data_IF_964306633509
#
_entry.id   IF_964306633509
#
_cell.length_a   1.000
_cell.length_b   1.000
_cell.length_c   1.000
_cell.angle_alpha   90.00
_cell.angle_beta   90.00
_cell.angle_gamma   90.00
#
_symmetry.space_group_name_H-M   'P 1'
#
loop_
_entity.id
_entity.type
_entity.pdbx_description
1 polymer ?
#
# COMPACT_ATOMS: atom_id res chain seq x y z
N UNK A 1 2.35 -45.45 86.32
CA UNK A 1 1.47 -44.73 87.27
C UNK A 1 1.72 -43.20 85.63
N UNK A 2 0.60 -42.25 85.60
CA UNK A 2 0.40 -41.49 85.01
C UNK A 2 0.83 -41.20 83.37
N UNK A 3 0.00 -41.17 82.91
CA UNK A 3 -1.25 -40.31 82.13
C UNK A 3 -0.99 -39.62 81.27
N UNK A 4 -0.61 -39.54 79.67
CA UNK A 4 -1.42 -38.53 78.83
C UNK A 4 -1.38 -36.88 79.15
N UNK A 5 -1.02 -36.35 78.32
CA UNK A 5 -1.92 -35.53 77.19
C UNK A 5 -1.56 -35.02 76.15
N UNK A 6 -2.23 -35.45 75.03
CA UNK A 6 -1.82 -35.04 73.65
C UNK A 6 -2.12 -33.44 73.70
N UNK A 7 -1.43 -32.69 73.02
CA UNK A 7 -1.62 -31.74 72.47
C UNK A 7 -1.39 -31.46 70.60
N UNK A 8 -2.73 -32.01 69.47
CA UNK A 8 -2.81 -31.47 68.52
C UNK A 8 -2.37 -30.21 68.63
N UNK A 9 -1.52 -29.94 67.27
CA UNK A 9 -1.24 -29.11 66.08
C UNK A 9 -2.03 -29.00 64.84
N UNK A 10 -3.06 -28.24 64.47
CA UNK A 10 -3.32 -28.00 63.22
C UNK A 10 -2.37 -27.11 62.75
N UNK A 11 -1.48 -27.49 61.70
CA UNK A 11 -0.73 -26.93 60.55
C UNK A 11 -2.01 -26.76 59.75
N UNK A 12 -2.34 -25.23 59.40
CA UNK A 12 -3.11 -25.12 57.92
C UNK A 12 -2.12 -24.74 57.51
N UNK A 13 -2.03 -25.51 56.19
CA UNK A 13 -1.48 -25.48 55.07
C UNK A 13 -2.24 -24.56 53.98
N UNK A 14 -2.30 -23.09 53.80
CA UNK A 14 -2.68 -22.08 52.98
C UNK A 14 -2.05 -22.61 51.50
N UNK A 15 -3.19 -23.24 50.87
CA UNK A 15 -2.42 -23.19 49.35
C UNK A 15 -2.70 -22.41 48.56
N UNK A 16 -2.39 -21.12 48.85
CA UNK A 16 -1.92 -20.40 47.61
C UNK A 16 -2.20 -20.92 45.55
N UNK A 17 -3.29 -21.69 45.53
CA UNK A 17 -3.36 -21.13 44.19
C UNK A 17 -2.71 -20.09 43.37
N UNK A 18 -1.58 -19.99 43.21
CA UNK A 18 -1.51 -19.04 42.05
C UNK A 18 -2.42 -19.37 40.55
N UNK A 19 -3.57 -18.86 39.96
CA UNK A 19 -3.86 -18.96 38.97
C UNK A 19 -2.64 -18.77 38.63
N UNK A 20 -1.91 -18.70 37.50
CA UNK A 20 -1.06 -18.40 36.53
C UNK A 20 -2.16 -18.66 34.94
N UNK A 21 -2.53 -17.05 34.74
CA UNK A 21 -3.18 -17.24 33.66
C UNK A 21 -1.89 -17.20 32.85
N UNK A 22 -1.31 -18.37 32.13
CA UNK A 22 -1.41 -18.71 31.21
C UNK A 22 -2.20 -18.04 29.87
N UNK A 23 -1.00 -16.88 29.46
CA UNK A 23 -1.89 -16.09 28.37
C UNK A 23 -1.18 -16.55 26.93
N UNK A 24 -2.11 -17.62 26.71
CA UNK A 24 -1.94 -18.68 25.31
C UNK A 24 -1.59 -17.64 24.61
N UNK A 25 -0.63 -17.80 23.73
CA UNK A 25 0.17 -16.92 23.32
C UNK A 25 -0.33 -17.82 21.86
N UNK A 26 -1.95 -18.45 21.29
CA UNK A 26 -2.17 -18.47 20.28
C UNK A 26 -1.50 -18.01 19.28
N UNK A 27 -0.19 -18.26 18.62
CA UNK A 27 0.41 -18.14 17.80
C UNK A 27 -0.66 -17.79 16.24
N UNK A 28 -0.53 -16.07 15.89
CA UNK A 28 -1.86 -16.02 14.77
C UNK A 28 -0.88 -15.98 13.84
N UNK A 29 0.38 -17.09 13.59
CA UNK A 29 1.01 -17.84 12.87
C UNK A 29 0.46 -18.51 11.82
N UNK A 30 -0.69 -18.90 11.68
CA UNK A 30 -1.42 -19.17 10.54
C UNK A 30 -2.86 -18.93 10.11
N UNK A 31 -3.18 -18.41 10.51
CA UNK A 31 -4.24 -17.73 9.79
C UNK A 31 -4.29 -16.82 9.04
N UNK A 32 -4.68 -17.18 7.80
CA UNK A 32 -4.80 -16.26 6.59
C UNK A 32 -5.39 -14.69 7.11
N UNK A 33 -4.40 -13.61 6.47
CA UNK A 33 -4.64 -12.58 6.74
C UNK A 33 -6.19 -11.64 6.39
N UNK A 34 -6.59 -12.32 5.23
CA UNK A 34 -7.53 -11.89 4.42
C UNK A 34 -8.86 -12.81 4.58
N UNK A 35 -9.11 -13.76 5.90
CA UNK A 35 -9.76 -14.60 6.28
C UNK A 35 -10.22 -13.35 7.59
N UNK A 36 -9.16 -12.70 8.52
CA UNK A 36 -9.73 -12.36 9.59
C UNK A 36 -9.55 -10.66 9.71
N UNK A 37 -9.31 -10.11 8.36
CA UNK A 37 -9.65 -8.66 8.17
C UNK A 37 -10.84 -8.17 7.64
N UNK A 38 -11.31 -7.20 8.28
CA UNK A 38 -12.96 -6.73 7.85
C UNK A 38 -12.79 -5.72 6.86
N UNK A 39 -11.49 -5.31 6.56
CA UNK A 39 -11.47 -4.42 5.31
C UNK A 39 -10.66 -5.69 4.36
N UNK A 40 -10.69 -4.89 2.81
CA UNK A 40 -9.69 -5.71 1.87
C UNK A 40 -8.38 -5.22 1.91
N UNK A 41 -7.81 -6.51 2.11
CA UNK A 41 -5.93 -6.25 2.49
C UNK A 41 -5.12 -7.28 1.09
N UNK A 42 -4.24 -6.23 0.92
CA UNK A 42 -3.40 -6.29 -0.37
C UNK A 42 -2.03 -6.61 -0.32
N UNK A 43 -1.46 -6.65 -1.40
CA UNK A 43 -0.23 -6.80 -1.68
C UNK A 43 0.56 -6.70 -3.20
N UNK A 44 1.41 -5.81 -3.21
CA UNK A 44 1.81 -5.62 -5.02
C UNK A 44 2.54 -7.01 -5.12
N UNK A 45 2.88 -7.28 -6.31
CA UNK A 45 3.32 -8.38 -7.09
C UNK A 45 3.99 -8.40 -8.40
N UNK A 46 5.39 -9.02 -9.04
CA UNK A 46 5.53 -8.75 -10.50
C UNK A 46 4.53 -10.01 -11.17
N UNK A 47 5.01 -10.37 -12.52
CA UNK A 47 4.46 -11.44 -13.01
C UNK A 47 5.38 -12.51 -12.90
N UNK A 48 6.61 -11.63 -12.71
CA UNK A 48 7.87 -13.02 -12.94
C UNK A 48 7.77 -13.57 -11.13
N UNK A 49 7.18 -13.38 -10.60
CA UNK A 49 6.89 -13.76 -8.88
C UNK A 49 6.02 -14.61 -8.82
N UNK A 50 4.87 -14.44 -9.69
CA UNK A 50 3.44 -15.31 -9.94
C UNK A 50 4.14 -16.77 -10.64
N UNK A 51 5.21 -17.10 -11.24
CA UNK A 51 5.64 -18.66 -11.82
C UNK A 51 6.27 -19.06 -10.99
N UNK A 52 6.12 -18.75 -9.47
CA UNK A 52 6.77 -19.53 -8.42
C UNK A 52 5.53 -19.88 -8.31
N UNK A 53 5.61 -21.42 -8.12
CA UNK A 53 4.21 -21.75 -6.91
C UNK A 53 3.59 -21.52 -5.77
N UNK A 54 5.24 -21.78 -5.26
CA UNK A 54 5.13 -21.31 -3.53
C UNK A 54 4.55 -19.89 -3.42
N UNK A 55 5.47 -19.27 -4.37
CA UNK A 55 5.12 -17.84 -3.95
C UNK A 55 3.23 -17.35 -4.32
N UNK A 56 2.79 -17.66 -5.57
CA UNK A 56 1.62 -17.71 -5.78
C UNK A 56 0.61 -17.85 -4.54
N UNK A 57 1.08 -19.56 -4.33
CA UNK A 57 0.20 -20.09 -3.09
C UNK A 57 0.08 -19.29 -1.84
N UNK A 58 1.46 -18.73 -1.47
CA UNK A 58 1.37 -18.10 -0.46
C UNK A 58 0.77 -16.75 -0.67
N UNK A 59 0.61 -15.90 -1.51
CA UNK A 59 0.18 -14.15 -1.88
C UNK A 59 -1.23 -15.05 -2.02
N UNK A 60 -1.80 -15.99 -2.56
CA UNK A 60 -3.50 -15.97 -2.61
C UNK A 60 -3.84 -16.37 -1.24
N UNK A 61 -3.29 -17.05 -0.30
CA UNK A 61 -3.73 -17.73 1.18
C UNK A 61 -3.77 -16.06 1.81
N UNK A 62 -2.85 -15.11 1.89
CA UNK A 62 -3.02 -14.16 2.64
C UNK A 62 -3.30 -12.66 2.14
N UNK A 63 -3.59 -12.41 0.77
CA UNK A 63 -3.88 -11.48 0.31
C UNK A 63 -5.69 -11.64 0.08
N UNK A 64 -6.22 -10.94 -0.12
CA UNK A 64 -7.79 -10.50 -0.71
C UNK A 64 -7.65 -9.23 -1.83
N UNK A 65 -6.65 -8.15 -2.37
CA UNK A 65 -6.66 -7.50 -3.43
C UNK A 65 -5.23 -7.68 -3.77
N UNK A 66 -4.59 -7.75 -4.89
CA UNK A 66 -3.22 -7.58 -5.78
C UNK A 66 -3.31 -6.31 -6.72
N UNK A 67 -1.81 -5.78 -6.92
CA UNK A 67 -1.25 -4.43 -7.29
C UNK A 67 -0.97 -5.08 -8.30
N UNK A 68 -0.61 -4.75 -9.49
CA UNK A 68 1.00 -5.12 -10.34
C UNK A 68 1.97 -3.81 -9.83
N UNK A 69 2.91 -4.08 -9.72
CA UNK A 69 4.22 -3.74 -8.82
C UNK A 69 4.60 -2.21 -10.01
N UNK A 70 5.05 -3.43 -11.41
CA UNK A 70 5.56 -2.46 -12.69
C UNK A 70 5.14 -2.68 -13.90
N UNK A 71 4.46 -3.89 -13.85
CA UNK A 71 3.51 -4.32 -15.61
C UNK A 71 2.26 -3.39 -16.06
N UNK A 72 1.44 -2.47 -14.68
CA UNK A 72 0.80 -1.54 -15.24
C UNK A 72 1.30 -0.32 -15.48
N UNK A 73 2.28 -0.17 -15.48
CA UNK A 73 3.42 1.09 -15.40
C UNK A 73 3.44 1.41 -16.78
N UNK A 74 3.25 2.57 -17.67
CA UNK A 74 3.54 3.06 -18.61
C UNK A 74 4.63 2.49 -19.58
N UNK A 75 5.79 2.63 -18.90
CA UNK A 75 7.25 1.65 -19.30
C UNK A 75 6.79 0.41 -19.56
N UNK A 76 5.82 -0.53 -18.94
CA UNK A 76 5.59 -1.75 -19.54
C UNK A 76 4.80 -2.04 -20.79
N UNK A 77 4.10 -1.09 -20.21
CA UNK A 77 2.72 -0.92 -21.45
C UNK A 77 2.80 -0.44 -22.58
N UNK A 78 3.36 0.77 -22.72
CA UNK A 78 3.53 1.34 -24.52
C UNK A 78 4.77 0.98 -24.30
N UNK A 79 5.22 0.88 -25.98
CA UNK A 79 6.08 0.30 -26.18
C UNK A 79 6.65 1.76 -27.37
N UNK A 80 7.99 1.87 -27.68
CA UNK A 80 8.79 2.92 -28.19
C UNK A 80 8.31 3.59 -29.55
N UNK A 81 7.36 2.37 -30.31
CA UNK A 81 6.67 2.37 -31.40
C UNK A 81 5.29 3.13 -31.48
N UNK A 82 4.50 3.16 -29.93
CA UNK A 82 3.67 3.25 -29.58
C UNK A 82 2.54 2.32 -29.86
N UNK A 83 2.97 0.96 -29.62
CA UNK A 83 2.23 0.18 -29.54
C UNK A 83 2.18 -0.33 -27.56
N UNK A 84 0.86 -1.10 -28.01
CA UNK A 84 0.42 -1.45 -26.46
C UNK A 84 1.19 -3.35 -26.13
N UNK A 85 1.38 -3.22 -24.66
CA UNK A 85 1.91 -4.40 -24.64
C UNK A 85 1.18 -4.89 -22.84
N UNK A 86 0.12 -6.13 -23.56
CA UNK A 86 -0.54 -6.83 -22.01
C UNK A 86 -0.35 -7.89 -21.77
N UNK A 87 0.88 -8.61 -22.52
CA UNK A 87 0.81 -10.05 -21.75
C UNK A 87 0.94 -10.23 -20.46
N UNK A 88 1.82 -9.90 -20.06
CA UNK A 88 1.49 -9.76 -18.26
C UNK A 88 0.93 -9.13 -17.37
N UNK A 89 0.53 -8.00 -17.91
CA UNK A 89 -0.88 -7.72 -16.80
C UNK A 89 -1.90 -8.29 -17.19
N UNK A 90 -1.96 -9.03 -17.82
CA UNK A 90 -3.06 -10.31 -18.74
C UNK A 90 -2.76 -11.17 -17.94
N UNK A 91 -2.18 -11.44 -17.81
CA UNK A 91 -1.64 -12.53 -16.82
C UNK A 91 -1.57 -12.99 -15.45
N UNK A 92 -0.97 -11.29 -14.85
CA UNK A 92 -1.54 -10.98 -13.20
C UNK A 92 -2.92 -10.88 -13.39
N UNK A 93 -4.00 -10.34 -14.05
CA UNK A 93 -5.24 -10.12 -14.16
C UNK A 93 -6.17 -11.60 -14.03
N UNK A 94 -5.56 -12.56 -14.91
CA UNK A 94 -6.31 -13.71 -14.62
C UNK A 94 -5.75 -14.36 -13.60
N UNK A 95 -4.76 -13.94 -12.92
CA UNK A 95 -4.40 -14.98 -11.54
C UNK A 95 -5.41 -14.00 -10.82
N UNK A 96 -5.56 -13.06 -10.95
CA UNK A 96 -6.38 -12.16 -9.72
C UNK A 96 -7.51 -12.89 -10.16
N UNK A 97 -8.03 -12.93 -10.97
CA UNK A 97 -9.62 -13.44 -11.48
C UNK A 97 -9.78 -15.07 -10.73
N UNK A 98 -9.21 -15.74 -11.05
CA UNK A 98 -8.90 -17.67 -10.95
C UNK A 98 -8.93 -17.49 -9.17
N UNK A 99 -7.99 -16.53 -8.61
CA UNK A 99 -8.07 -16.81 -7.13
C UNK A 99 -9.08 -15.83 -6.28
N UNK A 100 -9.86 -15.33 -6.82
CA UNK A 100 -11.29 -14.53 -6.54
C UNK A 100 -10.68 -13.04 -5.52
N UNK A 101 -9.27 -12.78 -6.12
CA UNK A 101 -8.54 -11.92 -5.64
C UNK A 101 -8.82 -10.37 -6.24
N UNK A 102 -8.90 -9.36 -5.90
CA UNK A 102 -9.54 -7.87 -6.37
C UNK A 102 -8.20 -7.29 -6.97
N UNK A 103 -8.41 -6.99 -8.25
CA UNK A 103 -7.37 -6.54 -9.35
C UNK A 103 -7.45 -5.19 -8.73
N UNK A 104 -6.39 -3.97 -8.06
CA UNK A 104 -6.04 -2.26 -8.41
C UNK A 104 -4.74 -2.60 -9.06
N UNK A 105 -5.04 -1.29 -9.65
CA UNK A 105 -4.37 -0.96 -10.56
C UNK A 105 -3.25 0.46 -10.96
N UNK A 106 -1.83 0.30 -10.50
CA UNK A 106 -0.93 1.46 -10.43
C UNK A 106 0.13 0.90 -11.83
N UNK A 107 0.05 2.02 -12.64
CA UNK A 107 -0.37 3.53 -12.54
C UNK A 107 -0.20 4.31 -13.86
N UNK A 108 -1.69 5.25 -13.96
CA UNK A 108 -1.75 5.51 -15.22
C UNK A 108 -0.52 7.06 -16.06
N UNK A 109 -1.09 7.76 -15.07
CA UNK A 109 -0.13 9.05 -15.08
C UNK A 109 0.73 9.41 -14.11
N UNK A 110 2.27 9.17 -14.25
CA UNK A 110 3.00 9.37 -13.15
C UNK A 110 3.93 9.93 -14.09
N UNK A 111 4.92 11.22 -13.28
CA UNK A 111 5.69 12.23 -13.71
C UNK A 111 7.24 11.53 -14.66
N UNK A 112 7.34 10.36 -14.05
CA UNK A 112 8.70 9.97 -13.88
C UNK A 112 8.41 8.69 -15.09
N UNK A 113 7.56 8.50 -15.89
CA UNK A 113 7.27 7.92 -17.41
C UNK A 113 6.84 8.72 -17.82
N UNK A 114 8.36 9.36 -18.81
CA UNK A 114 7.82 9.84 -20.57
C UNK A 114 8.58 8.55 -21.35
N UNK A 115 7.59 7.62 -21.95
CA UNK A 115 8.16 6.92 -22.92
C UNK A 115 8.43 7.63 -24.05
N UNK A 116 8.89 7.22 -24.96
CA UNK A 116 9.84 7.67 -26.56
C UNK A 116 8.71 7.90 -27.43
N UNK A 117 6.96 7.30 -27.10
CA UNK A 117 6.27 7.27 -27.81
C UNK A 117 5.93 8.81 -27.57
N UNK A 118 5.96 9.44 -26.43
CA UNK A 118 5.37 11.14 -25.73
C UNK A 118 6.07 11.30 -25.97
N UNK A 119 7.44 11.32 -26.15
CA UNK A 119 8.64 12.42 -26.26
C UNK A 119 8.54 12.72 -27.71
N UNK A 120 8.26 12.04 -28.57
CA UNK A 120 8.25 12.27 -29.72
C UNK A 120 7.19 13.49 -30.70
N UNK A 121 6.21 13.35 -29.57
CA UNK A 121 4.99 14.31 -29.88
C UNK A 121 5.31 15.52 -28.34
N UNK A 122 6.58 15.79 -28.18
CA UNK A 122 6.36 17.05 -27.08
C UNK A 122 6.33 18.08 -27.96
N UNK A 123 5.81 19.00 -27.33
CA UNK A 123 5.33 20.34 -28.09
C UNK A 123 4.49 20.02 -29.12
N UNK A 124 3.53 19.02 -29.72
CA UNK A 124 2.65 19.05 -30.89
C UNK A 124 1.30 19.93 -30.00
N UNK A 125 0.65 19.66 -29.11
CA UNK A 125 -0.60 20.38 -29.11
C UNK A 125 -1.68 19.46 -29.13
N UNK A 126 -2.22 19.26 -29.95
CA UNK A 126 -3.48 17.81 -30.12
C UNK A 126 -3.19 16.78 -30.84
N UNK A 127 -1.78 16.76 -31.13
CA UNK A 127 -1.34 14.98 -31.27
C UNK A 127 -0.60 14.39 -30.14
N UNK A 128 -0.40 15.48 -29.02
CA UNK A 128 0.20 15.17 -27.68
C UNK A 128 -1.14 14.92 -27.04
N UNK A 129 -2.10 15.82 -26.95
CA UNK A 129 -3.53 15.54 -26.18
C UNK A 129 -4.62 13.66 -26.92
N UNK A 130 -4.54 13.91 -28.23
CA UNK A 130 -5.03 12.79 -28.45
C UNK A 130 -4.12 11.58 -28.01
N UNK A 131 -3.05 11.22 -28.35
CA UNK A 131 -2.25 10.12 -27.37
C UNK A 131 -1.95 9.98 -26.02
N UNK A 132 -1.99 11.04 -25.28
CA UNK A 132 -2.72 11.27 -23.76
C UNK A 132 -4.20 10.60 -23.52
N UNK A 133 -4.98 10.81 -24.27
CA UNK A 133 -6.26 10.13 -24.15
C UNK A 133 -6.31 8.85 -24.48
N UNK A 134 -5.98 8.55 -26.14
CA UNK A 134 -5.84 7.46 -26.31
C UNK A 134 -5.29 6.07 -25.15
N UNK A 135 -3.98 6.63 -24.79
CA UNK A 135 -3.27 5.78 -23.94
C UNK A 135 -3.98 5.41 -22.63
N UNK A 136 -4.62 6.36 -21.82
CA UNK A 136 -5.50 6.02 -20.52
C UNK A 136 -6.94 5.22 -21.39
N UNK A 137 -7.54 5.69 -22.35
CA UNK A 137 -8.78 4.55 -22.51
C UNK A 137 -8.45 3.07 -22.66
N UNK A 138 -7.41 3.06 -23.79
CA UNK A 138 -6.90 1.72 -23.88
C UNK A 138 -6.42 1.00 -22.77
N UNK A 139 -5.94 1.63 -21.75
CA UNK A 139 -5.22 0.80 -20.46
C UNK A 139 -6.49 0.98 -19.51
N UNK A 140 -6.87 1.51 -18.82
CA UNK A 140 -8.49 1.61 -18.03
C UNK A 140 -9.71 0.51 -18.76
N UNK A 141 -9.54 1.31 -20.15
CA UNK A 141 -10.80 0.05 -20.99
C UNK A 141 -10.59 -1.57 -21.21
N UNK A 142 -9.48 -1.68 -20.75
CA UNK A 142 -8.77 -3.52 -20.98
C UNK A 142 -9.15 -3.83 -20.14
N UNK A 143 -9.18 -3.54 -18.66
CA UNK A 143 -9.20 -4.05 -17.63
C UNK A 143 -11.21 -3.31 -17.15
N UNK A 144 -11.83 -2.90 -17.37
CA UNK A 144 -12.88 -2.18 -17.42
C UNK A 144 -13.92 -3.94 -16.97
N UNK A 145 -14.55 -3.05 -15.82
CA UNK A 145 -15.34 -3.74 -14.62
C UNK A 145 -14.49 -5.05 -14.29
N UNK A 146 -13.26 -4.87 -14.62
CA UNK A 146 -12.26 -5.97 -13.02
C UNK A 146 -11.30 -5.58 -12.20
N UNK A 147 -11.07 -3.94 -13.12
CA UNK A 147 -10.29 -3.26 -12.12
C UNK A 147 -11.09 -2.28 -11.28
N UNK A 148 -10.75 -2.95 -9.47
CA UNK A 148 -11.73 -2.45 -8.66
C UNK A 148 -11.11 -1.10 -8.25
N UNK A 149 -10.25 -0.38 -8.83
CA UNK A 149 -9.97 0.96 -8.35
C UNK A 149 -8.38 1.26 -9.77
N UNK A 150 -7.67 2.46 -9.98
CA UNK A 150 -6.91 3.11 -10.37
C UNK A 150 -6.24 4.24 -9.75
N UNK A 151 -5.23 3.89 -9.70
CA UNK A 151 -3.98 5.13 -9.61
C UNK A 151 -3.67 6.20 -10.58
N UNK A 152 -5.15 6.53 -10.88
CA UNK A 152 -5.18 7.35 -12.28
C UNK A 152 -3.88 8.82 -12.49
N UNK A 153 -3.40 9.44 -11.57
CA UNK A 153 -2.17 10.14 -10.97
C UNK A 153 -1.42 9.76 -10.10
N UNK A 154 -0.05 9.70 -10.08
CA UNK A 154 0.56 9.71 -8.82
C UNK A 154 1.87 10.39 -8.65
N UNK A 155 1.88 10.53 -7.28
CA UNK A 155 3.25 11.64 -7.11
C UNK A 155 3.25 12.90 -7.69
N UNK A 156 2.32 13.51 -7.47
CA UNK A 156 2.23 14.89 -7.94
C UNK A 156 3.20 15.79 -7.30
N UNK A 157 3.15 15.65 -6.23
CA UNK A 157 3.75 16.86 -5.37
C UNK A 157 5.38 16.45 -5.21
N UNK A 158 6.20 17.24 -5.56
CA UNK A 158 7.71 17.06 -5.45
C UNK A 158 7.83 16.87 -4.05
N UNK A 159 9.69 16.75 -3.88
CA UNK A 159 9.83 16.14 -2.90
C UNK A 159 10.58 17.10 -2.02
N UNK A 160 10.62 18.60 -2.08
CA UNK A 160 10.78 19.85 -1.51
C UNK A 160 9.28 20.18 -0.46
N UNK A 161 8.22 19.35 -1.31
CA UNK A 161 6.83 19.29 -0.74
C UNK A 161 5.88 20.46 -1.04
N UNK A 162 6.88 21.31 -1.59
CA UNK A 162 6.01 22.82 -1.56
C UNK A 162 5.40 23.22 -2.70
N UNK A 163 6.15 22.43 -4.45
CA UNK A 163 5.68 22.67 -5.40
C UNK A 163 4.90 21.32 -5.92
N UNK A 164 4.24 21.41 -7.28
CA UNK A 164 3.93 20.19 -7.65
C UNK A 164 4.97 20.04 -9.09
N UNK A 165 5.29 18.80 -9.09
CA UNK A 165 6.43 18.20 -10.23
C UNK A 165 6.00 18.66 -11.70
N UNK A 166 6.84 19.17 -11.65
CA UNK A 166 7.33 19.68 -13.58
C UNK A 166 7.57 18.43 -14.28
N UNK A 167 6.47 18.19 -15.37
CA UNK A 167 6.68 16.63 -16.33
C UNK A 167 6.36 16.98 -17.46
N UNK A 168 6.45 16.12 -18.74
CA UNK A 168 5.79 16.27 -20.12
C UNK A 168 4.94 16.67 -20.21
N UNK A 169 3.76 15.89 -18.79
CA UNK A 169 2.55 16.23 -18.54
C UNK A 169 2.16 17.78 -18.53
N UNK A 170 2.59 18.22 -17.63
CA UNK A 170 1.91 19.17 -17.02
C UNK A 170 2.50 20.22 -18.31
N UNK A 171 4.27 20.38 -19.12
CA UNK A 171 4.94 21.05 -19.79
C UNK A 171 3.23 21.65 -21.33
N UNK A 172 2.77 19.86 -21.72
CA UNK A 172 1.88 20.02 -22.85
C UNK A 172 0.26 20.61 -22.56
N UNK A 173 0.28 20.09 -21.56
CA UNK A 173 -1.41 19.83 -20.84
C UNK A 173 -1.55 21.24 -19.97
N UNK A 174 -1.08 21.47 -19.38
CA UNK A 174 -1.27 22.36 -18.10
C UNK A 174 -0.44 21.51 -16.63
N UNK A 175 -0.80 22.32 -15.72
CA UNK A 175 -0.15 21.75 -14.62
C UNK A 175 -1.64 21.08 -13.55
N UNK A 176 -2.67 21.54 -13.54
CA UNK A 176 -3.87 21.10 -13.25
C UNK A 176 -4.45 20.43 -14.16
N UNK A 177 -4.51 20.63 -15.28
CA UNK A 177 -5.10 20.70 -16.79
C UNK A 177 -5.17 18.94 -16.87
N UNK A 178 -3.99 18.48 -16.88
CA UNK A 178 -3.84 17.09 -17.23
C UNK A 178 -4.16 15.92 -16.67
N UNK A 179 -3.84 16.65 -14.94
CA UNK A 179 -4.91 15.74 -14.23
C UNK A 179 -6.21 15.73 -13.84
N UNK A 180 -7.07 16.65 -14.22
CA UNK A 180 -7.86 17.08 -14.66
C UNK A 180 -8.92 16.12 -15.67
N UNK A 181 -7.96 16.02 -17.16
CA UNK A 181 -8.03 15.20 -18.18
C UNK A 181 -8.24 13.54 -18.10
N UNK A 182 -7.09 13.30 -17.31
CA UNK A 182 -7.04 11.77 -16.92
C UNK A 182 -7.78 11.23 -15.92
N UNK A 183 -8.47 12.15 -14.99
CA UNK A 183 -9.21 11.64 -14.24
C UNK A 183 -10.72 11.40 -15.11
N UNK A 184 -11.04 12.47 -15.97
CA UNK A 184 -12.23 12.42 -17.42
C UNK A 184 -12.25 11.08 -18.27
N UNK A 185 -10.86 10.49 -18.74
CA UNK A 185 -10.83 9.98 -19.67
C UNK A 185 -10.78 8.47 -18.71
N UNK A 186 -10.03 8.34 -18.16
CA UNK A 186 -10.40 7.21 -17.04
C UNK A 186 -11.59 6.71 -15.96
N UNK A 187 -12.60 7.67 -16.16
CA UNK A 187 -14.36 7.79 -15.62
C UNK A 187 -14.82 7.60 -16.98
N UNK A 188 -14.75 7.60 -18.29
CA UNK A 188 -14.91 7.16 -19.38
C UNK A 188 -14.67 5.67 -19.76
N UNK A 189 -13.11 5.56 -20.00
CA UNK A 189 -13.22 4.24 -19.54
C UNK A 189 -13.12 3.31 -18.55
N UNK A 190 -13.56 3.28 -17.55
CA UNK A 190 -14.10 2.38 -16.92
C UNK A 190 -15.18 3.05 -15.88
N UNK A 191 -16.09 3.16 -15.97
CA UNK A 191 -16.98 3.95 -14.94
C UNK A 191 -17.36 3.72 -13.57
N UNK A 192 -17.08 2.36 -13.70
CA UNK A 192 -17.65 1.66 -12.19
C UNK A 192 -15.88 1.17 -11.27
N UNK A 193 -14.98 1.99 -11.78
CA UNK A 193 -13.88 1.36 -11.09
C UNK A 193 -13.64 3.17 -10.26
N UNK A 194 -13.40 2.38 -8.95
CA UNK A 194 -12.68 3.93 -8.29
C UNK A 194 -11.22 4.33 -8.81
N UNK A 195 -11.68 5.84 -8.29
CA UNK A 195 -10.15 6.58 -9.29
C UNK A 195 -9.23 7.48 -8.49
N UNK A 196 -8.47 6.84 -8.29
CA UNK A 196 -7.42 7.27 -7.11
C UNK A 196 -6.53 8.22 -7.66
N UNK A 197 -6.06 9.75 -6.75
CA UNK A 197 -5.15 10.55 -6.70
C UNK A 197 -4.15 10.13 -5.35
N UNK A 198 -2.72 9.48 -5.54
CA UNK A 198 -1.60 8.65 -4.99
C UNK A 198 -0.56 9.37 -4.61
N UNK A 199 0.07 9.43 -3.50
CA UNK A 199 1.11 10.73 -3.59
C UNK A 199 2.27 9.16 -2.14
N UNK A 200 3.47 9.87 -1.55
CA UNK A 200 4.50 8.88 -0.89
C UNK A 200 4.49 10.54 0.08
N UNK A 201 5.03 9.99 1.29
CA UNK A 201 5.68 10.50 2.68
C UNK A 201 4.44 11.62 2.79
N UNK A 202 3.45 11.34 2.38
CA UNK A 202 1.84 12.09 3.16
C UNK A 202 2.11 12.21 4.56
N UNK A 203 2.84 10.76 5.31
CA UNK A 203 2.55 10.44 6.64
C UNK A 203 3.42 10.99 7.42
N UNK A 204 4.98 11.41 6.73
CA UNK A 204 5.98 12.16 7.41
C UNK A 204 6.35 13.11 7.34
N UNK A 205 5.94 13.93 5.86
CA UNK A 205 6.33 15.67 5.87
C UNK A 205 4.77 16.22 5.56
N UNK A 206 4.37 16.69 6.61
CA UNK A 206 3.04 17.79 6.63
C UNK A 206 3.24 19.05 5.63
N UNK A 207 4.21 19.34 5.19
CA UNK A 207 4.50 19.99 3.98
C UNK A 207 3.97 19.95 2.81
N UNK A 208 4.35 18.51 2.41
CA UNK A 208 4.08 17.96 1.16
C UNK A 208 2.02 17.34 1.28
N UNK A 209 2.37 17.07 2.27
CA UNK A 209 0.80 16.48 2.82
C UNK A 209 -0.20 17.55 2.50
N UNK A 210 -0.10 19.21 3.04
CA UNK A 210 -0.68 20.50 2.60
C UNK A 210 -0.92 20.72 1.50
N UNK A 211 0.42 20.32 0.71
CA UNK A 211 0.67 20.80 -1.04
C UNK A 211 -0.17 19.68 -1.55
N UNK A 212 -0.33 18.35 -1.16
CA UNK A 212 -1.31 17.71 -1.91
C UNK A 212 -2.81 17.96 -1.61
N UNK A 213 -3.32 18.02 -0.51
CA UNK A 213 -4.44 18.52 0.16
C UNK A 213 -5.05 19.55 -1.36
N UNK A 214 -4.46 20.78 -1.04
CA UNK A 214 -4.59 21.96 -1.72
C UNK A 214 -4.72 21.17 -3.40
N UNK A 215 -4.06 20.56 -3.30
CA UNK A 215 -4.24 20.15 -5.27
C UNK A 215 -5.03 19.14 -5.21
N UNK A 216 -6.08 18.26 -4.40
CA UNK A 216 -6.84 17.46 -4.39
C UNK A 216 -8.03 18.39 -4.62
N UNK A 217 -8.13 19.76 -3.55
CA UNK A 217 -9.08 20.35 -3.37
C UNK A 217 -9.46 20.74 -4.78
N UNK A 218 -8.20 21.47 -5.40
CA UNK A 218 -8.29 22.39 -6.89
C UNK A 218 -9.04 21.70 -7.86
N UNK A 219 -8.43 20.06 -7.84
CA UNK A 219 -8.66 19.02 -8.51
C UNK A 219 -10.26 18.50 -8.25
N UNK A 220 -10.93 18.49 -7.70
CA UNK A 220 -12.32 18.32 -7.32
C UNK A 220 -12.86 19.22 -7.53
N UNK A 221 -12.89 20.89 -7.06
CA UNK A 221 -13.69 21.99 -7.69
C UNK A 221 -13.39 22.38 -9.58
N UNK A 222 -11.82 21.52 -10.01
CA UNK A 222 -12.07 22.15 -11.33
C UNK A 222 -13.64 20.39 -11.93
N UNK A 223 -13.98 19.82 -11.43
CA UNK A 223 -14.72 18.95 -11.49
C UNK A 223 -14.04 17.51 -11.75
N UNK A 224 -12.83 17.36 -11.44
CA UNK A 224 -11.93 15.71 -11.66
C UNK A 224 -12.83 14.77 -11.00
N UNK A 225 -13.36 14.06 -11.56
CA UNK A 225 -13.92 12.49 -10.69
C UNK A 225 -13.09 11.83 -9.96
N UNK A 226 -12.68 12.35 -9.19
CA UNK A 226 -11.88 11.70 -7.83
C UNK A 226 -12.89 11.26 -7.01
N UNK A 227 -12.40 9.76 -7.02
CA UNK A 227 -13.01 8.56 -6.03
C UNK A 227 -12.66 8.36 -4.98
N UNK A 228 -11.34 8.75 -4.79
CA UNK A 228 -10.61 8.52 -3.90
C UNK A 228 -9.09 9.01 -3.86
N UNK A 229 -8.50 8.68 -2.36
CA UNK A 229 -7.38 9.16 -1.68
C UNK A 229 -6.34 8.07 -1.97
N UNK A 230 -5.29 7.78 -2.39
CA UNK A 230 -4.35 7.34 -2.14
C UNK A 230 -3.35 7.54 -1.12
N UNK A 231 -2.82 6.68 -0.41
CA UNK A 231 -1.45 6.90 0.24
C UNK A 231 -0.50 6.06 0.52
N UNK A 232 0.53 6.08 -0.43
CA UNK A 232 1.93 4.93 -0.55
C UNK A 232 2.23 4.59 0.78
N UNK A 233 2.94 5.34 1.87
CA UNK A 233 2.76 4.87 3.13
C UNK A 233 4.26 4.26 2.99
N UNK A 234 5.03 4.53 2.44
CA UNK A 234 6.35 4.10 2.61
C UNK A 234 6.67 4.83 3.44
N UNK A 235 7.19 4.32 4.50
CA UNK A 235 7.55 4.29 5.68
C UNK A 235 9.02 4.05 6.14
N UNK A 236 9.72 5.25 6.78
CA UNK A 236 11.03 4.60 7.28
C UNK A 236 11.71 4.66 9.02
N UNK A 237 12.21 4.25 9.76
CA UNK A 237 12.51 4.09 11.10
C UNK A 237 13.04 5.44 11.87
N UNK A 238 14.21 6.17 10.20
CA UNK A 238 14.71 7.06 10.91
C UNK A 238 13.37 8.51 10.68
N UNK A 239 12.82 8.38 10.19
CA UNK A 239 12.33 10.13 9.54
C UNK A 239 10.76 9.65 10.32
N UNK A 240 10.26 8.25 10.32
CA UNK A 240 8.58 8.17 10.82
C UNK A 240 8.31 8.29 12.45
N UNK A 241 7.84 8.97 12.84
CA UNK A 241 7.56 9.50 14.17
C UNK A 241 6.06 9.00 14.63
N UNK A 242 6.31 8.43 15.82
CA UNK A 242 4.80 7.96 16.29
C UNK A 242 3.48 9.11 16.35
N UNK A 243 2.37 9.39 16.35
CA UNK A 243 1.70 9.96 15.86
C UNK A 243 1.35 10.91 14.57
N UNK A 244 2.09 10.31 13.73
CA UNK A 244 2.81 10.97 12.21
C UNK A 244 1.40 10.43 11.34
N UNK A 245 1.31 9.08 11.37
CA UNK A 245 0.31 8.30 10.51
C UNK A 245 -1.08 8.84 11.06
N UNK A 246 -1.21 8.98 12.40
CA UNK A 246 -2.70 9.34 12.91
C UNK A 246 -2.69 10.74 12.29
N UNK A 247 -1.91 11.94 12.34
CA UNK A 247 -2.34 13.45 11.72
C UNK A 247 -2.35 13.20 10.38
N UNK A 248 -1.66 12.53 9.57
CA UNK A 248 -1.94 12.36 8.00
C UNK A 248 -3.24 11.57 7.55
N UNK A 249 -3.52 10.92 8.45
CA UNK A 249 -4.96 10.08 8.31
C UNK A 249 -5.98 10.71 8.27
N UNK A 250 -5.59 11.67 9.13
CA UNK A 250 -6.99 12.24 10.14
C UNK A 250 -7.22 13.21 9.44
N UNK A 251 -6.30 13.91 8.24
CA UNK A 251 -6.33 14.95 7.60
C UNK A 251 -6.67 14.65 6.16
N UNK A 252 -6.25 13.50 5.78
CA UNK A 252 -6.67 12.65 4.10
C UNK A 252 -8.45 12.30 4.42
N UNK A 253 -8.96 11.93 5.78
CA UNK A 253 -10.05 11.76 5.46
C UNK A 253 -11.04 12.68 5.81
N UNK A 254 -10.60 13.92 5.81
CA UNK A 254 -11.29 15.45 6.13
C UNK A 254 -12.21 15.53 4.44
N UNK A 255 -11.81 15.05 3.51
CA UNK A 255 -12.34 14.89 2.34
C UNK A 255 -13.62 13.71 2.24
N UNK A 256 -13.81 13.54 3.23
CA UNK A 256 -14.61 12.07 3.12
C UNK A 256 -14.84 11.04 1.79
N UNK A 257 -13.55 11.15 1.16
CA UNK A 257 -13.83 10.02 0.28
C UNK A 257 -12.62 8.84 0.52
N UNK A 258 -13.40 7.35 0.17
CA UNK A 258 -11.95 6.45 0.33
C UNK A 258 -10.82 6.82 0.41
N UNK A 259 -9.96 6.10 1.43
CA UNK A 259 -8.99 6.17 1.45
C UNK A 259 -8.24 4.94 1.65
N UNK A 260 -6.99 4.54 0.49
CA UNK A 260 -6.49 3.24 0.21
C UNK A 260 -4.80 3.41 0.67
N UNK A 261 -4.46 2.96 1.43
CA UNK A 261 -3.25 2.71 2.21
C UNK A 261 -2.43 1.57 1.08
N UNK A 262 -1.93 2.05 0.13
CA UNK A 262 -1.69 1.58 -1.17
C UNK A 262 -0.39 0.79 -1.30
N UNK A 263 0.31 1.01 -0.45
CA UNK A 263 2.00 0.75 -0.86
C UNK A 263 2.96 0.57 0.64
N UNK A 264 2.60 0.22 1.80
CA UNK A 264 2.93 0.14 2.70
C UNK A 264 4.27 -1.13 2.91
N UNK A 265 5.38 -0.35 2.86
CA UNK A 265 6.46 -0.81 3.85
C UNK A 265 7.18 0.28 4.94
N UNK A 266 8.04 -0.28 5.63
CA UNK A 266 8.73 -0.18 6.05
C UNK A 266 10.32 -0.34 6.88
N UNK A 267 10.71 0.66 6.12
CA UNK A 267 12.61 0.67 6.08
C UNK A 267 12.96 0.72 7.21
N UNK A 268 14.08 -0.48 7.86
CA UNK A 268 14.93 0.39 8.92
C UNK A 268 15.46 0.99 8.89
N UNK A 269 15.84 1.72 8.32
CA UNK A 269 16.95 3.19 7.90
C UNK A 269 17.86 3.02 6.77
N UNK A 270 18.43 3.89 6.67
CA UNK A 270 20.06 4.11 6.01
C UNK A 270 20.94 3.04 6.84
N UNK A 271 21.12 3.17 7.99
CA UNK A 271 22.10 2.47 8.65
C UNK A 271 21.57 1.45 10.04
N UNK A 272 20.94 0.55 9.31
CA UNK A 272 20.18 -0.28 10.80
C UNK A 272 21.37 -1.09 11.37
N UNK A 273 21.27 -0.76 13.42
CA UNK A 273 21.80 -1.57 14.08
C UNK A 273 21.14 -3.15 13.82
N UNK A 274 21.70 -3.88 13.18
CA UNK A 274 21.32 -5.33 12.91
C UNK A 274 21.48 -6.28 14.30
N UNK A 275 22.71 -5.68 15.27
CA UNK A 275 22.42 -6.28 16.45
C UNK A 275 20.97 -5.87 17.43
N UNK A 276 20.29 -4.94 17.10
CA UNK A 276 19.13 -4.88 17.93
C UNK A 276 17.87 -4.81 17.19
N UNK A 277 18.16 -5.52 15.82
CA UNK A 277 17.28 -6.37 14.92
C UNK A 277 15.92 -6.87 15.61
N UNK A 278 15.44 -6.92 16.92
CA UNK A 278 14.67 -7.08 17.44
C UNK A 278 13.88 -6.01 17.84
N UNK A 279 13.97 -4.80 18.62
CA UNK A 279 13.83 -3.86 18.63
C UNK A 279 12.95 -3.04 17.37
N UNK A 280 14.23 -3.24 16.54
CA UNK A 280 13.82 -2.67 14.90
C UNK A 280 12.88 -2.69 14.53
N UNK A 281 12.49 -4.32 14.60
CA UNK A 281 11.32 -4.98 14.27
C UNK A 281 9.68 -4.51 14.94
N UNK A 282 10.27 -4.40 16.35
CA UNK A 282 9.38 -4.06 17.20
C UNK A 282 8.56 -2.61 16.78
N UNK A 283 9.53 -1.49 16.94
CA UNK A 283 9.33 -0.42 16.15
C UNK A 283 8.52 -0.40 14.64
N UNK A 284 8.73 -1.24 13.97
CA UNK A 284 7.91 -1.62 12.79
C UNK A 284 6.73 -1.70 13.35
N UNK A 285 6.50 -2.77 14.23
CA UNK A 285 5.11 -3.16 14.51
C UNK A 285 4.29 -2.17 14.94
N UNK A 286 5.23 -1.50 15.96
CA UNK A 286 4.28 -0.18 16.34
C UNK A 286 3.76 0.73 15.37
N UNK A 287 4.52 1.22 14.76
CA UNK A 287 4.45 2.03 13.39
C UNK A 287 2.72 1.38 12.61
N UNK A 288 3.47 0.59 12.42
CA UNK A 288 2.26 -0.27 11.80
C UNK A 288 0.99 -0.34 12.54
N UNK A 289 0.94 -0.88 13.44
CA UNK A 289 -0.24 -0.80 14.37
C UNK A 289 -0.79 0.47 14.48
N UNK A 290 -0.23 1.77 14.85
CA UNK A 290 -0.69 3.05 14.70
C UNK A 290 -1.06 3.36 13.41
N UNK A 291 -0.71 2.94 11.97
CA UNK A 291 -1.20 3.71 10.74
C UNK A 291 -2.52 2.45 10.75
N UNK A 292 -2.67 1.28 11.10
CA UNK A 292 -3.46 0.40 10.92
C UNK A 292 -4.91 0.85 11.78
N UNK A 293 -4.65 1.19 13.19
CA UNK A 293 -5.31 1.52 14.06
C UNK A 293 -6.40 2.79 13.38
N UNK A 294 -5.16 3.86 12.74
CA UNK A 294 -5.86 5.54 12.50
C UNK A 294 -6.62 4.85 11.52
N UNK A 295 -6.48 3.71 10.35
CA UNK A 295 -6.82 3.62 9.39
C UNK A 295 -8.53 2.93 9.31
N UNK A 296 -8.62 1.86 10.72
CA UNK A 296 -9.96 1.14 10.92
C UNK A 296 -10.32 2.13 12.04
N UNK A 297 -10.01 3.37 12.56
CA UNK A 297 -10.83 4.27 13.37
C UNK A 297 -11.42 5.08 11.81
N UNK A 298 -12.07 5.10 10.92
CA UNK A 298 -12.26 5.56 9.73
C UNK A 298 -13.85 5.15 9.27
N UNK A 299 -14.37 5.72 9.25
CA UNK A 299 -15.84 5.33 8.59
C UNK A 299 -15.71 3.56 7.16
N UNK A 300 -16.91 3.06 7.81
CA UNK A 300 -16.39 1.96 6.87
C UNK A 300 -16.38 2.83 5.26
N UNK A 301 -17.10 3.03 4.79
CA UNK A 301 -17.07 3.78 3.34
C UNK A 301 -15.82 4.61 3.29
N UNK A 302 -15.23 5.09 3.85
CA UNK A 302 -14.30 5.39 3.92
C UNK A 302 -12.59 4.79 3.64
N UNK A 303 -13.39 3.56 3.70
CA UNK A 303 -11.73 1.89 3.74
C UNK A 303 -11.79 1.77 3.00
N UNK A 304 -11.19 2.07 1.83
CA UNK A 304 -10.90 1.18 0.53
C UNK A 304 -10.32 -0.27 0.40
N UNK A 305 -9.12 -0.09 1.08
CA UNK A 305 -8.16 -1.55 1.02
C UNK A 305 -6.80 -1.05 1.84
N UNK A 306 -5.94 -1.90 2.33
CA UNK A 306 -4.82 -1.69 2.90
C UNK A 306 -3.73 -2.73 2.44
N UNK A 307 -3.09 -1.64 1.54
CA UNK A 307 -1.55 -3.05 0.61
C UNK A 307 -0.89 -2.52 1.33
N UNK A 308 0.32 -3.27 1.43
CA UNK A 308 1.73 -3.54 1.38
C UNK A 308 2.61 -3.70 0.49
N UNK A 309 3.74 -3.48 -0.26
CA UNK A 309 4.35 -3.40 -1.25
C UNK A 309 5.53 -4.26 -1.06
N UNK A 310 4.81 -4.93 -1.50
CA UNK A 310 5.25 -6.66 -1.98
C UNK A 310 5.38 -8.25 -1.02
N UNK A 311 5.31 -9.05 -0.81
CA UNK A 311 5.24 -10.10 -0.34
C UNK A 311 6.06 -10.88 1.25
N UNK A 312 7.62 -10.66 0.40
CA UNK A 312 8.15 -11.14 1.08
C UNK A 312 9.68 -9.76 1.45
N UNK A 313 10.70 -9.64 2.44
CA UNK A 313 11.57 -8.84 2.48
C UNK A 313 12.72 -9.11 1.74
N UNK A 314 12.87 -9.96 0.82
CA UNK A 314 13.97 -10.63 -0.27
C UNK A 314 12.92 -10.12 -1.89
N UNK A 315 11.49 -9.92 -1.68
CA UNK A 315 10.99 -9.52 -2.77
C UNK A 315 10.88 -7.67 -2.70
N UNK A 316 11.36 -7.10 -1.84
CA UNK A 316 10.89 -5.95 -1.74
C UNK A 316 12.16 -4.80 -2.86
N UNK A 317 11.20 -4.11 -3.56
CA UNK A 317 11.96 -3.43 -3.98
C UNK A 317 13.13 -2.29 -3.14
N UNK A 318 13.16 -1.85 -1.38
CA UNK A 318 14.12 -1.79 -1.01
C UNK A 318 15.04 -2.11 -0.80
N UNK A 319 15.84 -3.55 -1.36
CA UNK A 319 16.65 -4.53 -1.33
C UNK A 319 16.99 -4.42 -2.81
N UNK A 320 16.31 -4.51 -4.15
CA UNK A 320 16.42 -4.64 -5.69
C UNK A 320 17.37 -3.35 -6.26
N UNK A 321 16.86 -2.58 -6.23
CA UNK A 321 17.06 -1.43 -7.65
C UNK A 321 18.72 -0.70 -7.28
N UNK A 322 18.56 -0.39 -6.04
CA UNK A 322 19.89 0.42 -5.81
C UNK A 322 20.74 0.06 -5.25
N UNK A 323 20.79 -1.68 -4.59
CA UNK A 323 21.98 -2.28 -3.82
C UNK A 323 22.13 -1.02 -2.15
N UNK A 324 21.50 0.02 -2.59
CA UNK A 324 21.97 0.94 -0.86
C UNK A 324 21.57 0.16 0.49
N UNK A 325 20.30 -1.04 0.15
CA UNK A 325 19.69 -1.89 1.21
C UNK A 325 19.76 -3.10 1.58
N UNK A 326 20.51 -3.92 1.25
CA UNK A 326 20.60 -5.38 0.61
C UNK A 326 20.02 -6.08 1.71
N UNK A 327 20.00 -5.45 2.99
CA UNK A 327 19.36 -6.80 4.29
C UNK A 327 18.46 -5.61 4.84
N UNK A 328 17.33 -4.78 4.17
CA UNK A 328 16.34 -4.06 4.75
C UNK A 328 15.08 -5.46 4.96
N UNK A 329 14.55 -5.16 5.49
CA UNK A 329 13.57 -6.18 5.99
C UNK A 329 11.98 -5.22 6.29
N UNK A 330 11.27 -4.49 5.48
CA UNK A 330 10.37 -3.47 5.35
C UNK A 330 9.09 -4.36 4.92
N UNK A 331 8.72 -5.84 5.06
CA UNK A 331 7.75 -5.86 4.57
C UNK A 331 7.08 -7.01 5.75
N UNK A 332 5.75 -7.44 6.02
CA UNK A 332 5.37 -8.02 7.09
C UNK A 332 5.75 -9.93 7.04
N UNK A 333 6.29 -10.51 5.79
CA UNK A 333 6.73 -11.54 5.89
C UNK A 333 8.23 -11.44 5.51
N UNK A 334 9.64 -12.63 6.51
CA UNK A 334 10.96 -12.26 6.07
C UNK A 334 10.89 -13.39 4.94
N UNK A 335 12.03 -13.27 5.14
CA UNK A 335 12.98 -13.79 3.28
C UNK A 335 12.02 -15.58 3.18
N UNK A 336 12.21 -16.01 4.45
CA UNK A 336 10.82 -17.74 4.18
C UNK A 336 9.55 -17.32 4.07
N UNK A 337 8.70 -16.44 4.29
CA UNK A 337 7.50 -15.62 4.22
C UNK A 337 7.00 -16.43 5.57
N UNK A 338 8.08 -16.15 6.28
CA UNK A 338 7.09 -16.02 7.67
C UNK A 338 6.85 -15.12 8.46
N UNK A 339 5.26 -15.00 9.48
CA UNK A 339 5.53 -13.97 9.98
C UNK A 339 5.91 -13.09 10.78
N UNK A 340 6.63 -11.68 10.32
CA UNK A 340 7.27 -11.24 11.34
C UNK A 340 6.11 -10.24 12.64
N UNK A 341 7.02 -9.16 14.01
CA UNK A 341 5.67 -8.53 14.49
C UNK A 341 5.14 -8.03 13.50
N UNK A 342 5.71 -7.37 12.48
CA UNK A 342 4.33 -6.12 11.64
C UNK A 342 3.59 -7.04 11.21
N UNK A 343 3.48 -8.13 11.11
CA UNK A 343 2.14 -8.97 10.26
C UNK A 343 1.30 -9.54 11.44
N UNK A 344 1.79 -9.57 12.82
CA UNK A 344 1.00 -9.67 13.85
C UNK A 344 0.26 -8.34 14.41
N UNK A 345 0.81 -7.17 14.03
CA UNK A 345 0.22 -6.46 14.36
C UNK A 345 -1.09 -5.31 13.15
N UNK A 346 -0.66 -6.02 12.04
CA UNK A 346 -1.74 -6.46 11.07
C UNK A 346 -2.89 -6.91 11.46
N UNK A 347 -2.45 -8.24 11.51
CA UNK A 347 -2.92 -9.48 12.02
C UNK A 347 -4.24 -9.18 13.17
N UNK A 348 -4.13 -8.30 14.37
CA UNK A 348 -4.71 -8.00 15.33
C UNK A 348 -5.61 -6.99 15.20
N UNK A 349 -5.30 -6.00 14.44
CA UNK A 349 -5.55 -4.87 14.25
C UNK A 349 -7.06 -4.34 13.05
N UNK A 350 -6.81 -5.20 12.06
CA UNK A 350 -7.30 -5.64 10.59
C UNK A 350 -8.50 -6.64 10.85
N UNK A 351 -8.37 -7.19 12.39
CA UNK A 351 -9.66 -8.54 12.57
C UNK A 351 -10.69 -7.31 13.23
N UNK A 352 -10.42 -6.35 13.69
CA UNK A 352 -11.56 -5.36 14.26
C UNK A 352 -11.94 -5.42 15.91
#
# INVERSE_FOLDING_TARGET
MRRLTRRSAIASALALSACGREASSQTVTDTPLKSIATTPVGACVQHAFLQDPAYAELFARHYSQLTPEWEMKMEYILQDDGRFRFDRPDAIADFARRNGIRLYCTTMIWYDQAMPAFLKLDGQGKPFADAYRNYILAVAGRYRGQAVGWDVVNETVADNGTELRQSIWTRNLGVDEHMVLAFHHAKEADPNATLFINDYHLENNPTKRATFMRTVERLLKAGAPIGGIGTQSHLDLDFTRPGMARAAMRDLASFGLPIHVSELDISLGEKPDFARLADLRQRQADLTRELAESYMSLPQQQRFAFTVWGLRDQDSWLRGQSGQRPRDQGLPLDDAGQPKPMFQALAEVLSG
#
